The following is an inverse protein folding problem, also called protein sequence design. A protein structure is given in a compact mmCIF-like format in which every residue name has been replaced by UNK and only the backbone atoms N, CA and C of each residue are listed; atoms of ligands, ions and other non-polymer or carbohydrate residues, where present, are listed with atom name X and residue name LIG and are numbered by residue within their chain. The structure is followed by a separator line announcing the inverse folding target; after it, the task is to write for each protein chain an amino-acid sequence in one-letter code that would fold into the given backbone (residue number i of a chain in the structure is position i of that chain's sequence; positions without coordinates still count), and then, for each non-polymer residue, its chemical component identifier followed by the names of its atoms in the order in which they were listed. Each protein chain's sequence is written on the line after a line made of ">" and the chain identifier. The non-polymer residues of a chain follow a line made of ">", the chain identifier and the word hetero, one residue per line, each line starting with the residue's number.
data_IF_127052335696
#
_entry.id   IF_127052335696
#
_cell.length_a   1.000
_cell.length_b   1.000
_cell.length_c   1.000
_cell.angle_alpha   90.00
_cell.angle_beta   90.00
_cell.angle_gamma   90.00
#
_symmetry.space_group_name_H-M   'P 1'
#
loop_
_entity.id
_entity.type
_entity.pdbx_description
1 polymer ?
#
# COMPACT_ATOMS: atom_id res chain seq x y z
N UNK A 1 38.43 19.02 -5.75
CA UNK A 1 37.36 18.01 -5.86
C UNK A 1 35.86 18.98 -6.77
N UNK A 2 35.55 18.03 -7.61
CA UNK A 2 34.56 18.94 -8.79
C UNK A 2 33.38 19.22 -8.41
N UNK A 3 33.15 20.43 -8.56
CA UNK A 3 31.72 20.54 -7.66
C UNK A 3 30.38 20.42 -8.63
N UNK A 4 29.55 19.93 -7.95
CA UNK A 4 28.22 19.75 -9.23
C UNK A 4 27.69 20.76 -9.72
N UNK A 5 27.82 20.62 -11.21
CA UNK A 5 26.98 21.56 -12.20
C UNK A 5 25.61 21.47 -11.82
N UNK A 6 25.09 22.54 -11.48
CA UNK A 6 23.80 22.61 -11.28
C UNK A 6 22.62 22.11 -12.69
N UNK A 7 21.67 21.22 -13.12
CA UNK A 7 21.21 20.83 -14.61
C UNK A 7 21.67 19.48 -15.29
N UNK A 8 22.89 19.31 -14.50
CA UNK A 8 23.41 17.80 -15.36
C UNK A 8 23.13 16.45 -15.14
N UNK A 9 21.93 15.91 -15.83
CA UNK A 9 21.43 14.63 -15.55
C UNK A 9 22.88 13.37 -14.67
N UNK A 10 22.23 12.72 -13.54
CA UNK A 10 23.46 12.25 -12.87
C UNK A 10 23.03 10.44 -13.41
N UNK A 11 23.31 10.07 -14.17
CA UNK A 11 23.03 8.06 -14.30
C UNK A 11 24.24 7.62 -13.97
N UNK A 12 24.31 6.06 -13.02
CA UNK A 12 24.83 5.32 -12.43
C UNK A 12 24.43 4.23 -13.36
N UNK A 13 25.25 3.82 -13.65
CA UNK A 13 24.48 2.29 -14.06
C UNK A 13 25.77 1.23 -13.89
N UNK A 14 25.73 0.63 -13.21
CA UNK A 14 26.90 -0.77 -12.75
C UNK A 14 26.90 -1.72 -13.77
N UNK A 15 28.89 -2.31 -14.00
CA UNK A 15 29.01 -2.96 -15.06
C UNK A 15 28.29 -4.71 -14.62
N UNK A 16 28.18 -4.77 -13.60
CA UNK A 16 28.02 -6.18 -13.66
C UNK A 16 26.29 -6.22 -13.25
N UNK A 17 26.14 -7.46 -15.03
CA UNK A 17 24.93 -7.56 -15.51
C UNK A 17 24.29 -8.27 -15.06
N UNK A 18 22.57 -8.64 -14.51
CA UNK A 18 22.04 -9.96 -14.49
C UNK A 18 20.91 -10.21 -15.34
N UNK A 19 20.64 -11.53 -16.06
CA UNK A 19 19.76 -11.58 -17.08
C UNK A 19 19.89 -10.17 -18.35
N UNK A 20 21.17 -9.06 -18.76
CA UNK A 20 20.95 -8.73 -19.41
C UNK A 20 20.71 -6.92 -18.73
N UNK A 21 20.40 -6.80 -17.79
CA UNK A 21 20.02 -5.88 -16.94
C UNK A 21 21.03 -5.69 -15.99
N UNK A 22 21.59 -4.41 -15.74
CA UNK A 22 22.54 -3.56 -14.57
C UNK A 22 22.08 -3.66 -13.23
N UNK A 23 22.54 -4.58 -13.13
CA UNK A 23 22.36 -4.48 -11.00
C UNK A 23 21.54 -3.55 -10.48
N UNK A 24 22.40 -2.50 -10.89
CA UNK A 24 21.88 -1.07 -10.51
C UNK A 24 21.96 0.15 -11.60
N UNK A 25 20.85 0.56 -11.60
CA UNK A 25 20.51 1.62 -12.33
C UNK A 25 19.84 3.03 -11.75
N UNK A 26 20.92 4.15 -11.16
CA UNK A 26 20.46 5.58 -10.49
C UNK A 26 20.46 6.25 -11.67
N UNK A 27 19.41 7.08 -11.87
CA UNK A 27 18.80 8.63 -12.59
C UNK A 27 18.50 9.57 -12.04
N UNK A 28 19.28 10.18 -11.40
CA UNK A 28 18.40 11.60 -11.03
C UNK A 28 18.15 12.79 -12.23
N UNK A 29 17.36 13.80 -12.10
CA UNK A 29 17.26 15.11 -13.01
C UNK A 29 17.06 14.96 -14.08
N UNK A 30 17.13 15.68 -14.85
CA UNK A 30 15.98 15.94 -16.26
C UNK A 30 17.57 15.78 -17.21
N UNK A 31 16.76 15.17 -18.41
CA UNK A 31 18.00 15.42 -19.38
C UNK A 31 18.02 17.00 -20.03
N UNK A 32 19.23 17.64 -19.83
CA UNK A 32 19.55 18.41 -20.27
C UNK A 32 18.98 19.22 -21.09
N UNK A 33 18.93 18.87 -22.37
CA UNK A 33 18.67 18.86 -24.04
C UNK A 33 17.11 19.25 -24.15
N UNK A 34 16.73 17.81 -23.60
CA UNK A 34 15.63 17.43 -24.07
C UNK A 34 14.00 17.53 -23.18
N UNK A 35 14.75 18.17 -22.00
CA UNK A 35 13.73 18.49 -20.15
C UNK A 35 13.24 17.13 -19.73
N UNK A 36 13.53 15.64 -20.54
CA UNK A 36 13.24 14.65 -20.72
C UNK A 36 13.37 14.07 -19.12
N UNK A 37 12.24 13.75 -18.03
CA UNK A 37 12.54 13.03 -16.71
C UNK A 37 13.21 11.52 -17.46
N UNK A 38 14.50 11.21 -16.30
CA UNK A 38 15.24 10.01 -16.49
C UNK A 38 14.52 9.34 -16.34
N UNK A 39 15.09 7.49 -16.74
CA UNK A 39 14.23 6.45 -16.84
C UNK A 39 15.51 5.53 -16.50
N UNK A 40 15.05 5.06 -15.29
CA UNK A 40 16.06 3.92 -14.89
C UNK A 40 15.39 2.51 -14.93
N UNK A 41 16.17 1.65 -15.23
CA UNK A 41 15.72 0.11 -15.55
C UNK A 41 16.70 -0.87 -15.44
N UNK A 42 16.46 -1.93 -14.51
CA UNK A 42 17.77 -2.66 -13.81
C UNK A 42 17.04 -3.74 -13.08
N UNK A 43 17.94 -4.51 -11.77
CA UNK A 43 17.73 -5.13 -11.07
C UNK A 43 16.99 -4.55 -10.01
N UNK A 44 17.81 -3.40 -9.57
CA UNK A 44 17.82 -2.04 -8.16
C UNK A 44 17.58 -1.13 -9.09
N UNK A 45 16.50 -0.01 -9.55
CA UNK A 45 16.12 1.07 -10.35
C UNK A 45 15.55 1.86 -9.64
N UNK A 46 16.39 2.72 -9.85
CA UNK A 46 16.47 4.14 -8.68
C UNK A 46 16.45 5.45 -9.55
N UNK A 47 14.75 5.89 -9.61
CA UNK A 47 14.92 7.71 -10.06
C UNK A 47 13.32 8.01 -10.55
N UNK A 48 12.82 8.90 -11.01
CA UNK A 48 11.65 9.13 -11.50
C UNK A 48 10.73 8.48 -11.70
N UNK A 49 11.16 7.48 -12.93
CA UNK A 49 10.49 6.66 -13.59
C UNK A 49 11.53 5.08 -13.59
N UNK A 50 10.58 4.53 -12.57
CA UNK A 50 12.13 2.90 -12.44
C UNK A 50 11.27 1.96 -12.92
N UNK A 51 11.75 1.04 -13.01
CA UNK A 51 11.50 -0.26 -13.79
C UNK A 51 12.39 -1.66 -13.56
N UNK A 52 11.98 -2.36 -12.85
CA UNK A 52 13.05 -3.19 -12.62
C UNK A 52 12.19 -4.14 -11.32
N UNK A 53 13.59 -5.32 -10.89
CA UNK A 53 12.90 -6.02 -9.71
C UNK A 53 12.50 -5.28 -8.29
N UNK A 54 13.29 -4.43 -8.08
CA UNK A 54 13.34 -3.51 -6.84
C UNK A 54 13.21 -2.21 -8.22
N UNK A 55 12.04 -1.15 -7.92
CA UNK A 55 11.96 -0.32 -8.29
C UNK A 55 11.78 0.93 -7.45
N UNK A 56 12.35 2.08 -7.35
CA UNK A 56 12.08 3.03 -6.08
C UNK A 56 12.41 4.24 -6.80
N UNK A 57 10.92 4.94 -6.87
CA UNK A 57 10.49 5.88 -8.03
C UNK A 57 9.23 6.60 -7.75
N UNK A 58 9.14 8.04 -8.47
CA UNK A 58 7.91 8.07 -8.24
C UNK A 58 6.49 7.69 -9.40
N UNK A 59 7.03 7.28 -10.48
CA UNK A 59 6.14 5.88 -10.66
C UNK A 59 7.04 4.51 -10.99
N UNK A 60 6.86 3.54 -10.13
CA UNK A 60 7.73 2.38 -10.10
C UNK A 60 7.12 1.41 -10.51
N UNK A 61 7.67 0.21 -11.46
CA UNK A 61 7.00 -0.45 -12.23
C UNK A 61 8.30 -2.00 -11.61
N UNK A 62 7.12 -2.92 -11.26
CA UNK A 62 8.70 -4.41 -10.72
C UNK A 62 8.19 -5.12 -9.71
N UNK A 63 8.81 -6.18 -9.69
CA UNK A 63 8.31 -7.08 -8.63
C UNK A 63 8.05 -6.73 -7.35
N UNK A 64 8.92 -5.63 -6.66
CA UNK A 64 8.88 -4.88 -5.26
C UNK A 64 8.82 -3.61 -5.54
N UNK A 65 8.22 -2.57 -6.19
CA UNK A 65 8.05 -1.11 -6.37
C UNK A 65 7.66 -0.82 -4.91
N UNK A 66 8.62 0.28 -4.85
CA UNK A 66 8.35 1.24 -3.66
C UNK A 66 8.13 2.87 -4.61
N UNK A 67 7.10 3.60 -4.41
CA UNK A 67 6.82 4.93 -5.08
C UNK A 67 5.83 5.77 -4.96
N UNK A 68 5.07 6.63 -5.40
CA UNK A 68 4.17 7.33 -5.53
C UNK A 68 2.81 6.51 -5.88
N UNK A 69 2.99 5.87 -7.39
CA UNK A 69 2.58 5.21 -7.97
C UNK A 69 3.31 3.96 -8.35
N UNK A 70 2.70 2.97 -8.20
CA UNK A 70 3.66 1.57 -7.59
C UNK A 70 2.56 0.34 -8.60
N UNK A 71 3.11 -0.22 -9.59
CA UNK A 71 2.99 -1.15 -10.32
C UNK A 71 3.82 -2.20 -9.94
N UNK A 72 3.35 -3.61 -8.53
CA UNK A 72 4.07 -4.73 -8.28
C UNK A 72 3.31 -5.97 -8.94
N UNK A 73 4.36 -7.05 -9.00
CA UNK A 73 3.87 -8.44 -9.30
C UNK A 73 3.53 -9.16 -7.69
N UNK A 74 4.55 -8.65 -7.06
CA UNK A 74 4.58 -9.81 -5.73
C UNK A 74 3.87 -8.52 -4.32
N UNK A 75 4.88 -7.51 -4.55
CA UNK A 75 4.40 -6.35 -3.08
C UNK A 75 4.55 -4.66 -4.06
N UNK A 76 3.87 -4.31 -3.89
CA UNK A 76 3.63 -2.76 -4.26
C UNK A 76 3.62 -1.74 -2.86
N UNK A 77 4.13 -0.99 -2.54
CA UNK A 77 3.96 -0.01 -1.91
C UNK A 77 4.40 1.55 -2.39
N UNK A 78 3.29 2.58 -1.76
CA UNK A 78 2.93 3.56 -2.40
C UNK A 78 1.84 4.48 -1.97
N UNK A 79 1.51 5.58 -2.64
CA UNK A 79 -0.12 5.82 -2.42
C UNK A 79 -0.78 5.03 -3.41
N UNK A 80 -0.66 5.52 -4.90
CA UNK A 80 -1.43 4.35 -5.30
C UNK A 80 -0.49 2.98 -5.77
N UNK A 81 -1.39 1.86 -5.30
CA UNK A 81 -0.23 0.56 -5.03
C UNK A 81 -1.63 -0.35 -5.73
N UNK A 82 -0.83 -1.36 -7.35
CA UNK A 82 -1.33 -2.08 -7.85
C UNK A 82 -0.67 -3.55 -7.88
N UNK A 83 -0.92 -4.40 -7.39
CA UNK A 83 0.25 -5.36 -7.05
C UNK A 83 -1.21 -6.68 -7.53
N UNK A 84 0.23 -7.76 -8.18
CA UNK A 84 -0.33 -8.80 -8.63
C UNK A 84 -0.44 -10.12 -7.26
N UNK A 85 -0.04 -9.80 -6.25
CA UNK A 85 -0.29 -10.35 -5.05
C UNK A 85 -0.65 -9.80 -3.90
N UNK A 86 0.66 -8.74 -3.18
CA UNK A 86 0.00 -8.10 -2.31
C UNK A 86 0.16 -6.33 -2.41
N UNK A 87 -0.76 -5.19 -2.09
CA UNK A 87 -0.54 -4.31 -2.16
C UNK A 87 -0.84 -3.07 -0.65
N UNK A 88 -0.04 -2.28 -0.36
CA UNK A 88 0.04 -1.09 1.17
C UNK A 88 0.02 0.41 0.13
N UNK A 89 -0.92 1.33 0.66
CA UNK A 89 -1.13 2.37 0.11
C UNK A 89 -1.88 2.70 0.55
N UNK A 90 -2.37 3.95 0.33
CA UNK A 90 -3.46 5.23 0.44
C UNK A 90 -4.61 4.40 -0.62
N UNK A 91 -4.61 3.96 -1.64
CA UNK A 91 -5.40 3.38 -2.68
C UNK A 91 -4.55 2.13 -2.62
N UNK A 92 -4.82 0.75 -2.64
CA UNK A 92 -4.52 -0.42 -2.36
C UNK A 92 -4.95 -1.48 -3.10
N UNK A 93 -4.89 -2.23 -4.00
CA UNK A 93 -5.30 -2.71 -5.05
C UNK A 93 -4.70 -4.56 -5.19
N UNK A 94 -5.01 -5.35 -4.99
CA UNK A 94 -4.42 -6.57 -4.77
C UNK A 94 -5.41 -7.90 -5.03
N UNK A 95 -4.57 -9.09 -5.51
CA UNK A 95 -5.97 -10.45 -5.32
C UNK A 95 -5.94 -11.24 -4.00
N UNK A 96 -5.15 -10.89 -3.14
CA UNK A 96 -4.96 -11.26 -1.80
C UNK A 96 -4.79 -10.34 -0.74
N UNK A 97 -3.69 -9.78 -0.64
CA UNK A 97 -4.12 -8.55 0.63
C UNK A 97 -4.17 -7.39 0.26
N UNK A 98 -5.03 -6.15 0.39
CA UNK A 98 -4.79 -4.96 0.32
C UNK A 98 -5.12 -4.10 1.67
N UNK A 99 -4.45 -3.49 1.75
CA UNK A 99 -3.87 -2.55 3.07
C UNK A 99 -4.00 -1.07 2.76
N UNK A 100 -5.03 -0.16 2.96
CA UNK A 100 -4.64 1.18 3.24
C UNK A 100 -6.13 2.26 3.80
N UNK A 101 -6.19 3.17 2.92
CA UNK A 101 -7.77 3.99 3.40
C UNK A 101 -8.37 3.40 2.16
N UNK A 102 -8.43 3.23 0.96
CA UNK A 102 -9.22 2.24 0.07
C UNK A 102 -8.34 0.94 0.04
N UNK A 103 -9.08 -0.52 0.15
CA UNK A 103 -8.68 -1.36 0.11
C UNK A 103 -9.36 -2.53 -1.16
N UNK A 104 -8.83 -3.04 -2.36
CA UNK A 104 -9.85 -3.86 -2.80
C UNK A 104 -9.06 -5.00 -3.26
N UNK A 105 -9.46 -5.95 -2.63
CA UNK A 105 -8.99 -7.16 -2.64
C UNK A 105 -9.70 -8.19 -2.02
N UNK A 106 -8.96 -9.84 -1.84
CA UNK A 106 -9.22 -10.81 -1.40
C UNK A 106 -9.65 -10.93 -0.12
N UNK A 107 -8.63 -10.21 0.78
CA UNK A 107 -8.64 -9.54 1.89
C UNK A 107 -8.16 -7.96 2.13
N UNK A 108 -9.25 -7.24 2.51
CA UNK A 108 -9.06 -6.05 2.76
C UNK A 108 -9.23 -5.40 3.99
N UNK A 109 -8.06 -4.87 4.57
CA UNK A 109 -7.74 -4.06 5.76
C UNK A 109 -7.84 -2.85 5.24
N UNK A 110 -8.95 -1.62 5.51
CA UNK A 110 -9.20 -0.42 5.24
C UNK A 110 -9.76 0.41 5.57
N UNK A 111 -10.17 1.85 5.49
CA UNK A 111 -11.02 2.53 6.11
C UNK A 111 -12.25 2.44 5.17
N UNK A 112 -12.04 2.30 3.60
CA UNK A 112 -13.13 1.60 2.82
C UNK A 112 -12.66 0.62 2.37
N UNK A 113 -13.32 -0.82 2.09
CA UNK A 113 -12.60 -2.34 1.35
C UNK A 113 -14.16 -2.83 0.80
N UNK A 114 -13.27 -3.35 -0.41
CA UNK A 114 -13.99 -4.14 -0.79
C UNK A 114 -13.60 -5.65 -1.59
N UNK A 115 -14.10 -6.44 -0.69
CA UNK A 115 -13.29 -8.32 -0.72
C UNK A 115 -14.27 -9.30 -0.52
N UNK A 116 -13.54 -10.18 -0.13
CA UNK A 116 -14.34 -11.42 0.09
C UNK A 116 -14.32 -11.01 2.05
N UNK A 117 -13.39 -11.27 2.35
CA UNK A 117 -12.63 -10.90 3.59
C UNK A 117 -12.52 -9.16 3.67
N UNK A 118 -13.41 -8.65 4.59
CA UNK A 118 -12.72 -6.86 4.71
C UNK A 118 -13.12 -6.93 6.40
N UNK A 119 -12.18 -6.12 6.73
CA UNK A 119 -12.21 -5.61 8.13
C UNK A 119 -12.09 -3.76 7.46
N UNK A 120 -12.97 -3.10 7.91
CA UNK A 120 -13.53 -1.86 7.50
C UNK A 120 -14.11 -1.25 8.06
N UNK A 121 -14.24 0.22 8.17
CA UNK A 121 -15.14 1.15 8.73
C UNK A 121 -16.83 0.89 7.36
N UNK A 122 -16.26 0.95 6.49
CA UNK A 122 -17.12 1.09 5.49
C UNK A 122 -16.58 -0.15 4.31
N UNK A 123 -17.10 -1.38 4.44
CA UNK A 123 -17.41 -2.86 3.78
C UNK A 123 -18.04 -2.95 2.67
N UNK A 124 -17.64 -3.79 1.26
CA UNK A 124 -18.83 -4.74 1.35
C UNK A 124 -17.80 -5.61 0.66
N UNK A 125 -18.64 -7.01 0.98
CA UNK A 125 -17.77 -8.48 0.88
C UNK A 125 -18.98 -9.12 1.33
N UNK A 126 -18.01 -10.50 1.43
CA UNK A 126 -18.85 -12.00 1.71
C UNK A 126 -18.88 -11.94 3.53
N UNK A 127 -17.66 -11.24 3.38
CA UNK A 127 -17.45 -11.25 5.24
C UNK A 127 -16.86 -10.03 5.51
N UNK A 128 -17.69 -8.87 6.36
CA UNK A 128 -17.23 -7.81 6.56
C UNK A 128 -17.24 -7.30 8.01
N UNK A 129 -16.07 -6.94 8.73
CA UNK A 129 -16.04 -7.01 9.85
C UNK A 129 -15.81 -5.37 10.22
N UNK A 130 -16.91 -4.33 11.01
CA UNK A 130 -16.81 -3.65 11.29
C UNK A 130 -17.15 -2.99 12.57
N UNK A 131 -16.95 -1.85 13.44
CA UNK A 131 -17.81 -1.54 14.87
C UNK A 131 -19.27 -1.88 14.73
N UNK A 132 -19.81 -1.47 13.91
CA UNK A 132 -21.10 -2.15 13.96
C UNK A 132 -21.76 -3.15 13.23
N UNK A 133 -20.69 -4.07 12.48
CA UNK A 133 -21.14 -5.66 12.52
C UNK A 133 -19.61 -6.34 12.61
N UNK A 134 -19.64 -6.63 13.89
CA UNK A 134 -18.72 -8.00 14.22
C UNK A 134 -18.72 -8.91 13.08
N UNK A 135 -17.37 -9.56 12.19
CA UNK A 135 -17.80 -10.83 11.90
C UNK A 135 -16.37 -11.70 12.35
N UNK A 136 -16.78 -12.63 13.04
CA UNK A 136 -15.83 -13.78 13.54
C UNK A 136 -15.10 -14.36 12.43
N UNK A 137 -15.81 -14.67 11.05
CA UNK A 137 -15.31 -14.95 10.43
C UNK A 137 -14.18 -14.25 9.54
N UNK A 138 -14.38 -12.84 9.01
CA UNK A 138 -13.11 -12.21 8.82
C UNK A 138 -12.42 -12.05 9.46
N UNK A 139 -12.08 -11.92 10.89
CA UNK A 139 -11.10 -12.22 11.94
C UNK A 139 -10.18 -13.17 11.75
N UNK A 140 -11.01 -14.17 11.28
CA UNK A 140 -10.33 -15.62 11.96
C UNK A 140 -9.52 -15.95 10.28
N UNK A 141 -10.28 -15.50 9.55
CA UNK A 141 -9.59 -15.57 8.46
C UNK A 141 -8.32 -14.74 8.05
N UNK A 142 -8.24 -13.83 8.70
CA UNK A 142 -7.09 -12.80 8.92
C UNK A 142 -5.81 -12.84 9.66
N UNK A 143 -6.47 -14.03 10.69
CA UNK A 143 -5.79 -14.61 11.78
C UNK A 143 -5.04 -15.94 10.93
N UNK A 144 -5.55 -16.40 9.93
CA UNK A 144 -5.08 -17.73 9.96
C UNK A 144 -4.06 -17.33 8.86
N UNK A 145 -4.39 -16.29 7.62
CA UNK A 145 -3.57 -16.26 6.39
C UNK A 145 -2.86 -14.81 6.97
N UNK A 146 -2.91 -14.08 8.01
CA UNK A 146 -2.03 -13.15 8.16
C UNK A 146 -1.61 -12.72 9.90
N UNK A 147 -1.03 -13.87 10.37
CA UNK A 147 -0.68 -13.98 11.87
C UNK A 147 0.15 -12.85 12.31
N UNK A 148 1.11 -12.05 11.41
CA UNK A 148 1.81 -11.26 11.65
C UNK A 148 1.27 -9.53 11.82
N UNK A 149 0.50 -9.59 10.67
CA UNK A 149 -0.27 -8.11 10.55
C UNK A 149 -2.01 -8.23 11.48
N UNK A 150 -2.13 -9.19 11.77
CA UNK A 150 -3.39 -9.54 12.91
C UNK A 150 -2.95 -9.44 14.02
N UNK A 151 -1.41 -10.17 14.55
CA UNK A 151 -0.83 -9.20 15.44
C UNK A 151 -0.84 -8.13 15.90
N UNK A 152 -0.22 -7.56 15.35
CA UNK A 152 0.07 -6.16 15.11
C UNK A 152 -1.45 -5.79 15.10
N UNK A 153 -2.35 -5.86 14.18
CA UNK A 153 -3.58 -5.13 14.57
C UNK A 153 -4.32 -5.13 15.69
N UNK A 154 -3.94 -6.36 16.45
CA UNK A 154 -4.78 -6.66 17.96
C UNK A 154 -3.78 -5.38 18.68
N UNK A 155 -2.62 -5.13 18.43
CA UNK A 155 -1.57 -4.38 19.53
C UNK A 155 -2.34 -2.75 19.47
N UNK A 156 -2.70 -2.70 18.17
CA UNK A 156 -3.41 -1.30 17.80
C UNK A 156 -4.47 -0.88 18.29
N UNK A 157 -5.49 -2.03 18.02
CA UNK A 157 -6.75 -1.83 18.06
C UNK A 157 -7.34 -2.31 18.89
N UNK A 158 -6.69 -2.94 19.84
CA UNK A 158 -6.59 -3.77 21.40
C UNK A 158 -7.88 -4.24 21.39
N UNK A 159 -8.74 -4.43 22.33
CA UNK A 159 -10.38 -4.95 22.90
C UNK A 159 -11.53 -4.85 21.30
N UNK A 160 -11.06 -4.08 20.33
CA UNK A 160 -12.13 -3.33 19.61
C UNK A 160 -12.01 -4.72 18.39
N UNK A 161 -11.55 -5.24 19.09
CA UNK A 161 -11.16 -7.03 17.62
C UNK A 161 -12.28 -7.86 18.45
N UNK A 162 -12.67 -7.76 19.62
CA UNK A 162 -13.43 -8.66 20.29
C UNK A 162 -14.84 -9.12 19.12
N UNK A 163 -15.54 -10.38 18.80
CA UNK A 163 -16.46 -10.40 18.38
C UNK A 163 -17.85 -10.23 19.24
N UNK A 164 -17.80 -9.97 20.77
CA UNK A 164 -18.72 -10.04 21.76
C UNK A 164 -18.94 -8.74 21.88
N UNK A 165 -18.31 -7.64 21.69
CA UNK A 165 -18.64 -6.26 22.17
C UNK A 165 -20.18 -5.67 21.56
N UNK A 166 -20.89 -5.69 22.27
CA UNK A 166 -22.46 -4.93 22.13
C UNK A 166 -22.15 -3.88 21.61
N UNK A 167 -22.64 -3.22 19.95
CA UNK A 167 -22.70 -2.08 19.76
C UNK A 167 -23.35 -1.07 20.74
N UNK A 168 -22.28 -0.32 21.07
CA UNK A 168 -22.29 0.44 22.06
C UNK A 168 -23.48 1.74 21.63
N UNK A 169 -24.55 2.17 22.10
CA UNK A 169 -25.69 2.25 21.52
C UNK A 169 -25.46 4.09 22.02
N UNK A 170 -25.51 4.59 20.43
CA UNK A 170 -25.37 5.99 20.15
C UNK A 170 -25.75 6.55 21.38
N UNK A 171 -24.61 7.48 22.37
CA UNK A 171 -24.88 8.27 23.81
C UNK A 171 -26.11 9.03 23.19
N UNK A 172 -27.43 8.76 23.96
CA UNK A 172 -28.71 9.16 23.84
C UNK A 172 -28.56 10.80 24.27
N UNK A 173 -28.23 11.78 23.19
CA UNK A 173 -27.66 12.91 23.10
C UNK A 173 -29.16 14.21 23.80
N UNK A 174 -29.28 13.84 25.49
CA UNK A 174 -30.18 14.55 25.92
C UNK A 174 -30.49 15.71 25.93
N UNK A 175 -31.79 16.00 24.59
CA UNK A 175 -32.60 17.23 24.49
C UNK A 175 -33.00 18.09 25.85
N UNK A 176 -32.28 19.12 26.28
CA UNK A 176 -32.89 19.67 27.47
C UNK A 176 -34.42 20.16 26.87
N UNK A 177 -35.47 19.59 27.57
CA UNK A 177 -36.63 19.63 27.60
C UNK A 177 -36.52 21.30 28.31
N UNK A 178 -37.49 21.84 27.28
CA UNK A 178 -37.70 23.66 27.84
C UNK A 178 -38.33 23.56 28.84
N UNK A 179 -38.11 24.69 29.62
CA UNK A 179 -38.80 24.96 30.40
C UNK A 179 -39.73 26.48 30.29
N UNK A 180 -40.54 26.54 30.31
CA UNK A 180 -41.99 27.47 30.11
C UNK A 180 -41.31 28.29 30.88
#
# INVERSE_FOLDING_TARGET
>A
MPQPQPGRRREYRSDFRLFGLPLVHLVMGRDPQTGAPGRAVGIIAIGRFAFGVIALGQVAVGVLPIGQISLGLLLALGQVSVSGYEAFGQVAVAPRLAVGQVGVGGHALAQVGVGRYVIAQAGRGAHVHSAEQPCAAALASFHSEFPTLFGLLRRVVGDALRPDRPAEAPAARARPAGTL
#
